data_IF_136493077316
#
_entry.id   IF_136493077316
#
_cell.length_a   1.000
_cell.length_b   1.000
_cell.length_c   1.000
_cell.angle_alpha   90.00
_cell.angle_beta   90.00
_cell.angle_gamma   90.00
#
_symmetry.space_group_name_H-M   'P 1'
#
loop_
_entity.id
_entity.type
_entity.pdbx_description
1 polymer ?
#
# COMPACT_ATOMS: atom_id res chain seq x y z
N UNK A 1 -3.21 -0.03 -25.74
CA UNK A 1 -3.29 0.88 -24.56
C UNK A 1 -5.30 -0.43 -23.89
N UNK A 2 -4.99 -0.58 -22.58
CA UNK A 2 -6.11 -1.22 -21.67
C UNK A 2 -7.04 -0.56 -21.35
N UNK A 3 -8.25 -0.13 -21.17
CA UNK A 3 -8.95 0.88 -20.04
C UNK A 3 -10.01 -0.17 -19.37
N UNK A 4 -10.43 0.27 -18.51
CA UNK A 4 -11.67 -0.50 -17.45
C UNK A 4 -12.18 0.17 -16.20
N UNK A 5 -13.00 -0.29 -15.44
CA UNK A 5 -13.22 0.62 -14.96
C UNK A 5 -12.30 1.27 -13.86
N UNK A 6 -11.89 0.06 -13.50
CA UNK A 6 -11.00 0.34 -12.35
C UNK A 6 -9.35 1.13 -12.47
N UNK A 7 -9.23 1.33 -13.84
CA UNK A 7 -7.74 2.12 -14.32
C UNK A 7 -7.66 1.81 -15.93
N UNK A 8 -6.93 2.10 -16.22
CA UNK A 8 -6.08 2.71 -17.38
C UNK A 8 -4.50 1.94 -17.57
N UNK A 9 -4.22 1.27 -18.76
CA UNK A 9 -2.52 1.33 -19.11
C UNK A 9 -2.08 1.03 -20.28
N UNK A 10 -1.03 2.24 -20.33
CA UNK A 10 -0.02 1.82 -21.43
C UNK A 10 0.71 1.39 -21.40
N UNK A 11 0.70 0.78 -22.96
CA UNK A 11 2.56 0.11 -23.00
C UNK A 11 3.45 0.40 -24.38
N UNK A 12 4.18 0.75 -24.64
CA UNK A 12 5.01 0.68 -25.81
C UNK A 12 6.22 -0.34 -25.69
N UNK A 13 6.13 -0.85 -26.49
CA UNK A 13 7.91 -1.82 -27.02
C UNK A 13 8.00 -1.63 -28.63
N UNK A 14 9.25 -1.41 -29.04
CA UNK A 14 9.68 -1.51 -30.36
C UNK A 14 11.22 -1.81 -30.32
N UNK A 15 11.71 -1.62 -31.44
CA UNK A 15 13.43 -1.46 -31.89
C UNK A 15 13.52 -0.53 -32.40
N UNK A 16 14.46 0.06 -32.13
CA UNK A 16 15.32 1.07 -32.56
C UNK A 16 15.92 1.06 -33.63
N UNK A 17 16.53 -0.41 -33.68
CA UNK A 17 17.35 -1.18 -34.59
C UNK A 17 17.80 -2.63 -34.20
N UNK A 18 18.80 -3.39 -34.93
CA UNK A 18 18.44 -4.45 -34.84
C UNK A 18 19.36 -5.08 -33.26
N UNK A 19 20.00 -3.73 -32.55
CA UNK A 19 20.88 -4.20 -31.57
C UNK A 19 19.97 -3.83 -30.18
N UNK A 20 18.88 -2.81 -30.41
CA UNK A 20 18.45 -1.98 -29.46
C UNK A 20 17.24 -2.08 -29.06
N UNK A 21 16.33 -2.93 -28.29
CA UNK A 21 15.13 -2.31 -27.75
C UNK A 21 14.66 -2.11 -26.57
N UNK A 22 13.20 -1.66 -26.42
CA UNK A 22 12.82 -1.37 -25.26
C UNK A 22 11.07 -1.85 -25.11
N UNK A 23 10.74 -1.52 -24.10
CA UNK A 23 9.37 -1.67 -23.27
C UNK A 23 9.52 -0.54 -22.59
N UNK A 24 7.84 -0.10 -22.26
CA UNK A 24 7.97 1.15 -21.21
C UNK A 24 6.41 0.47 -21.23
N UNK A 25 5.96 0.90 -20.04
CA UNK A 25 4.69 0.74 -19.49
C UNK A 25 3.97 1.71 -18.53
N UNK A 26 3.15 2.26 -18.23
CA UNK A 26 2.29 3.37 -17.35
C UNK A 26 0.88 2.73 -16.94
N UNK A 27 0.90 2.49 -16.11
CA UNK A 27 -0.84 2.14 -15.54
C UNK A 27 -0.57 3.34 -14.08
N UNK A 28 -1.98 2.85 -14.07
CA UNK A 28 -3.33 4.01 -13.34
C UNK A 28 -4.04 2.65 -12.46
N UNK A 29 -4.48 2.33 -11.47
CA UNK A 29 -5.51 1.28 -10.85
C UNK A 29 -6.12 2.30 -9.47
N UNK A 30 -7.10 1.82 -9.75
CA UNK A 30 -8.32 2.33 -8.34
C UNK A 30 -9.55 1.32 -8.30
N UNK A 31 -9.95 0.98 -7.18
CA UNK A 31 -10.63 -0.02 -6.42
C UNK A 31 -11.66 0.64 -6.08
N UNK A 32 -11.55 2.19 -5.83
CA UNK A 32 -12.44 2.71 -4.88
C UNK A 32 -13.75 2.76 -5.27
N UNK A 33 -14.08 3.04 -6.78
CA UNK A 33 -15.38 2.43 -6.99
C UNK A 33 -15.96 1.19 -6.44
N UNK A 34 -15.63 -0.10 -6.31
CA UNK A 34 -15.57 -1.67 -6.21
C UNK A 34 -16.19 -0.90 -4.83
N UNK A 35 -15.07 -0.59 -3.91
CA UNK A 35 -15.14 -0.77 -2.51
C UNK A 35 -16.63 0.21 -2.14
N UNK A 36 -16.47 1.73 -2.62
CA UNK A 36 -17.71 2.71 -2.60
C UNK A 36 -19.14 1.46 -2.91
N UNK A 37 -19.35 0.59 -3.71
CA UNK A 37 -20.45 -0.07 -3.57
C UNK A 37 -20.68 -1.02 -2.79
N UNK A 38 -20.14 -1.35 -1.37
CA UNK A 38 -19.87 -2.21 -0.97
C UNK A 38 -20.46 -1.36 0.61
N UNK A 39 -21.44 -2.64 1.22
CA UNK A 39 -21.69 -2.14 2.90
C UNK A 39 -20.42 -1.97 3.56
N UNK A 40 -19.54 -1.37 3.19
CA UNK A 40 -17.99 -1.35 4.35
C UNK A 40 -18.05 -0.52 5.07
N UNK A 41 -17.52 -0.68 6.00
CA UNK A 41 -17.16 0.27 7.61
C UNK A 41 -16.67 1.75 7.53
N UNK A 42 -16.19 2.19 6.29
CA UNK A 42 -15.71 3.26 5.76
C UNK A 42 -15.12 3.44 3.94
N UNK A 43 -14.98 4.43 4.16
CA UNK A 43 -15.07 5.00 2.59
C UNK A 43 -13.59 4.67 2.19
N UNK A 44 -13.28 4.12 1.16
CA UNK A 44 -11.88 3.18 1.36
C UNK A 44 -11.35 3.97 -0.21
N UNK A 45 -10.13 4.73 -0.67
CA UNK A 45 -9.90 4.98 -1.93
C UNK A 45 -8.51 5.15 -2.05
N UNK A 46 -8.45 3.50 -2.70
CA UNK A 46 -7.01 3.19 -2.84
C UNK A 46 -6.64 3.36 -4.92
N UNK A 47 -5.24 4.10 -4.75
CA UNK A 47 -4.92 4.54 -6.46
C UNK A 47 -3.37 4.19 -5.99
N UNK A 48 -3.61 3.57 -7.29
CA UNK A 48 -2.12 2.65 -7.87
C UNK A 48 -1.78 3.05 -9.19
N UNK A 49 -0.05 3.69 -9.05
CA UNK A 49 0.30 4.49 -10.01
C UNK A 49 1.84 3.59 -10.35
N UNK A 50 1.99 3.25 -11.42
CA UNK A 50 3.52 2.64 -11.61
C UNK A 50 3.67 3.14 -13.49
N UNK A 51 5.04 3.53 -13.08
CA UNK A 51 5.90 3.50 -14.61
C UNK A 51 7.20 2.52 -14.60
N UNK A 52 7.37 1.21 -15.59
CA UNK A 52 8.02 0.76 -15.64
C UNK A 52 8.88 0.62 -17.06
N UNK A 53 10.33 0.43 -17.09
CA UNK A 53 10.89 0.03 -18.58
C UNK A 53 12.01 -0.68 -18.43
N UNK A 54 11.93 -1.22 -19.77
CA UNK A 54 13.09 -2.45 -19.85
C UNK A 54 13.62 -1.88 -21.07
N UNK A 55 15.22 -1.66 -21.24
CA UNK A 55 15.56 -1.76 -22.19
C UNK A 55 16.88 -2.99 -22.79
N UNK A 56 16.82 -3.57 -23.43
CA UNK A 56 18.13 -4.37 -24.12
C UNK A 56 18.83 -3.39 -25.15
N UNK A 57 20.40 -4.16 -24.76
CA UNK A 57 21.01 -3.72 -25.89
C UNK A 57 21.94 -4.64 -26.10
N UNK A 58 22.30 -5.33 -27.51
CA UNK A 58 22.87 -6.24 -27.89
C UNK A 58 24.50 -5.65 -28.38
N UNK A 59 25.24 -5.67 -27.18
CA UNK A 59 26.37 -5.12 -27.66
C UNK A 59 27.45 -5.76 -28.36
N UNK A 60 27.68 -6.96 -28.74
CA UNK A 60 28.03 -8.01 -30.02
C UNK A 60 26.88 -8.89 -29.90
N UNK A 61 27.14 -10.74 -30.40
CA UNK A 61 26.39 -11.88 -30.72
C UNK A 61 26.80 -12.08 -29.38
N UNK A 62 27.57 -11.93 -28.22
CA UNK A 62 27.97 -12.95 -27.06
C UNK A 62 27.46 -11.89 -25.87
N UNK A 63 27.65 -10.66 -26.18
CA UNK A 63 27.46 -9.90 -24.93
C UNK A 63 26.14 -9.24 -25.20
N UNK A 64 24.80 -9.04 -24.02
CA UNK A 64 23.72 -8.34 -24.04
C UNK A 64 23.71 -7.76 -22.83
N UNK A 65 23.62 -6.50 -22.74
CA UNK A 65 23.17 -5.74 -21.95
C UNK A 65 21.79 -5.17 -21.91
N UNK A 66 21.40 -5.54 -20.58
CA UNK A 66 19.84 -5.29 -20.30
C UNK A 66 19.39 -4.38 -18.99
N UNK A 67 18.73 -3.21 -19.44
CA UNK A 67 18.54 -2.08 -18.13
C UNK A 67 16.52 -2.53 -17.72
N UNK A 68 16.43 -2.92 -16.05
CA UNK A 68 14.87 -2.57 -15.52
C UNK A 68 15.04 -1.46 -14.86
N UNK A 69 14.16 -0.65 -15.14
CA UNK A 69 13.58 0.99 -14.15
C UNK A 69 12.21 0.50 -13.31
N UNK A 70 11.71 0.46 -12.64
CA UNK A 70 10.54 0.62 -12.04
C UNK A 70 9.95 1.93 -11.01
N UNK A 71 8.86 2.48 -11.25
CA UNK A 71 9.02 3.52 -10.47
C UNK A 71 7.18 3.52 -9.87
N UNK A 72 6.86 2.97 -8.12
CA UNK A 72 5.43 2.82 -8.37
C UNK A 72 5.03 4.05 -7.07
N UNK A 73 3.63 4.63 -6.62
CA UNK A 73 3.23 5.25 -5.99
C UNK A 73 2.07 4.65 -5.73
N UNK A 74 1.74 4.54 -4.37
CA UNK A 74 0.78 3.40 -3.91
C UNK A 74 0.09 4.40 -2.54
N UNK A 75 -1.12 4.92 -3.22
CA UNK A 75 -1.71 5.89 -1.77
C UNK A 75 -2.87 4.95 -1.61
N UNK A 76 -3.35 4.52 -0.03
CA UNK A 76 -3.99 4.03 0.51
C UNK A 76 -4.79 4.64 1.59
N UNK A 77 -6.01 5.25 1.41
CA UNK A 77 -6.90 6.43 2.40
C UNK A 77 -8.55 6.08 3.14
N UNK A 78 -8.66 6.09 4.17
CA UNK A 78 -9.65 5.45 4.31
C UNK A 78 -10.29 6.59 5.42
N UNK A 79 -11.71 6.42 5.49
CA UNK A 79 -12.35 7.50 6.13
C UNK A 79 -13.20 6.68 6.82
N UNK A 80 -13.10 6.53 7.90
CA UNK A 80 -14.13 5.58 9.27
C UNK A 80 -15.79 6.33 8.69
N UNK A 81 -16.79 5.41 8.54
CA UNK A 81 -17.99 6.25 8.86
C UNK A 81 -18.47 5.67 10.46
N UNK A 82 -19.42 6.80 10.20
CA UNK A 82 -20.79 7.19 11.90
C UNK A 82 -21.32 5.27 11.63
N UNK A 83 -21.04 4.78 12.71
CA UNK A 83 -22.31 3.82 13.73
C UNK A 83 -22.96 3.83 14.51
N UNK A 84 -24.07 3.24 14.22
CA UNK A 84 -24.88 3.18 14.85
C UNK A 84 -25.54 1.41 15.32
N UNK A 85 -25.60 0.90 16.60
CA UNK A 85 -25.95 -0.09 17.23
C UNK A 85 -26.98 -0.33 17.79
N UNK A 86 -28.16 -1.07 17.83
CA UNK A 86 -28.96 -1.42 18.67
C UNK A 86 -29.16 -2.49 19.26
N UNK A 87 -29.22 -2.83 20.32
CA UNK A 87 -29.01 -4.10 21.29
C UNK A 87 -29.37 -4.09 22.39
N UNK A 88 -29.49 -4.89 23.31
CA UNK A 88 -30.40 -5.32 24.58
C UNK A 88 -31.64 -6.14 24.66
N UNK A 89 -32.32 -5.92 25.30
CA UNK A 89 -33.47 -7.17 25.57
C UNK A 89 -34.93 -6.18 25.53
N UNK A 90 -35.71 -6.85 25.97
CA UNK A 90 -37.04 -6.22 26.52
C UNK A 90 -37.25 -5.07 27.28
N UNK A 91 -36.38 -5.90 28.61
CA UNK A 91 -35.87 -5.03 29.11
C UNK A 91 -35.39 -3.64 29.70
N UNK A 92 -34.66 -3.93 28.41
CA UNK A 92 -33.23 -2.78 28.47
C UNK A 92 -33.09 -2.86 26.96
N UNK A 93 -33.32 -1.42 26.57
CA UNK A 93 -32.96 -1.14 24.86
C UNK A 93 -31.89 -0.47 24.69
N UNK A 94 -30.60 -0.68 23.73
CA UNK A 94 -29.91 0.64 24.25
C UNK A 94 -29.27 0.69 22.67
N UNK A 95 -28.79 1.97 22.33
CA UNK A 95 -28.17 2.28 21.14
C UNK A 95 -26.56 2.75 21.70
N UNK A 96 -25.98 2.35 20.79
CA UNK A 96 -23.89 2.63 21.10
C UNK A 96 -24.01 3.35 19.45
N UNK A 97 -23.81 4.84 19.21
CA UNK A 97 -23.52 5.43 18.11
C UNK A 97 -22.08 5.87 18.42
N UNK A 98 -21.37 5.67 17.44
CA UNK A 98 -20.15 6.58 16.89
C UNK A 98 -19.60 7.10 16.28
N UNK A 99 -19.54 8.42 16.26
CA UNK A 99 -18.76 9.73 15.09
C UNK A 99 -17.68 9.75 15.14
N UNK A 100 -17.14 9.34 13.94
CA UNK A 100 -16.09 9.82 13.56
C UNK A 100 -15.93 10.59 12.73
N UNK A 101 -14.68 11.19 12.70
CA UNK A 101 -13.62 12.37 12.24
C UNK A 101 -11.96 11.86 11.98
N UNK A 102 -11.73 12.55 10.79
CA UNK A 102 -10.51 12.12 10.20
C UNK A 102 -10.21 11.21 9.48
N UNK A 103 -9.12 10.83 9.27
CA UNK A 103 -8.90 9.60 8.33
C UNK A 103 -7.35 9.08 8.71
N UNK A 104 -7.32 8.02 8.05
CA UNK A 104 -5.58 7.33 7.63
C UNK A 104 -5.19 7.17 5.97
N UNK A 105 -3.80 7.80 6.03
CA UNK A 105 -3.56 8.07 4.48
C UNK A 105 -2.08 6.90 4.87
N UNK A 106 -2.08 5.77 3.69
CA UNK A 106 -0.88 4.90 4.07
C UNK A 106 -0.23 5.32 2.44
N UNK A 107 1.25 5.48 2.57
CA UNK A 107 1.78 5.49 1.11
C UNK A 107 2.94 4.83 0.78
N UNK A 108 2.71 3.98 -0.26
CA UNK A 108 4.20 3.70 -0.47
C UNK A 108 4.61 3.93 -1.84
N UNK A 109 6.17 4.45 -1.88
CA UNK A 109 6.90 5.21 -2.83
C UNK A 109 7.73 3.96 -2.91
N UNK A 110 7.97 3.38 -4.61
CA UNK A 110 8.58 2.19 -4.58
C UNK A 110 9.58 2.33 -5.92
N UNK A 111 10.83 2.61 -5.82
CA UNK A 111 12.09 2.20 -7.04
C UNK A 111 12.39 1.19 -7.09
N UNK A 112 12.55 0.58 -8.36
CA UNK A 112 13.83 -0.42 -8.54
C UNK A 112 14.70 -0.44 -9.66
N UNK A 113 15.87 -1.25 -9.80
CA UNK A 113 16.52 -0.98 -10.97
C UNK A 113 17.21 -1.92 -11.40
N UNK A 114 17.55 -2.71 -12.23
CA UNK A 114 18.53 -3.47 -12.18
C UNK A 114 19.15 -3.61 -13.41
N UNK A 115 20.15 -3.65 -13.98
CA UNK A 115 21.40 -3.61 -14.86
C UNK A 115 21.61 -5.63 -14.75
N UNK A 116 21.48 -6.02 -16.11
CA UNK A 116 22.03 -7.48 -16.04
C UNK A 116 23.19 -7.34 -17.27
N UNK A 117 24.13 -8.24 -17.54
CA UNK A 117 25.22 -8.57 -18.34
C UNK A 117 25.17 -9.64 -18.52
N UNK A 118 24.78 -10.24 -19.68
CA UNK A 118 24.67 -11.58 -20.23
C UNK A 118 25.76 -11.69 -21.07
N UNK A 119 27.37 -12.79 -20.55
CA UNK A 119 28.30 -12.71 -21.57
C UNK A 119 28.22 -14.32 -22.28
N UNK A 120 28.37 -14.67 -23.12
CA UNK A 120 28.67 -16.02 -23.83
C UNK A 120 29.72 -15.98 -24.22
N UNK A 121 30.73 -16.77 -23.31
CA UNK A 121 32.30 -16.33 -23.17
C UNK A 121 32.36 -17.90 -24.11
N UNK A 122 31.49 -18.93 -24.33
CA UNK A 122 31.78 -19.62 -25.40
C UNK A 122 30.15 -20.53 -25.97
N UNK A 123 30.28 -21.55 -26.67
CA UNK A 123 29.09 -22.33 -26.82
C UNK A 123 28.95 -23.05 -25.33
N UNK A 124 29.89 -23.65 -24.66
CA UNK A 124 29.49 -24.12 -23.77
C UNK A 124 29.59 -23.13 -22.45
N UNK A 125 30.08 -22.15 -22.15
CA UNK A 125 30.13 -21.31 -20.71
C UNK A 125 29.67 -20.03 -20.85
N UNK A 126 28.46 -19.74 -20.51
CA UNK A 126 27.74 -18.93 -20.17
C UNK A 126 27.39 -17.73 -18.36
N UNK A 127 27.96 -16.63 -18.68
CA UNK A 127 28.12 -15.79 -17.49
C UNK A 127 27.14 -14.74 -17.40
N UNK A 128 26.50 -14.62 -16.36
CA UNK A 128 25.34 -13.78 -16.03
C UNK A 128 25.88 -12.79 -14.92
N UNK A 129 25.74 -11.76 -14.97
CA UNK A 129 26.44 -10.64 -14.05
C UNK A 129 24.57 -9.58 -13.96
N UNK A 130 24.43 -9.79 -12.42
CA UNK A 130 23.27 -8.57 -12.39
C UNK A 130 23.63 -7.52 -11.19
N UNK A 131 23.08 -6.32 -11.19
CA UNK A 131 23.45 -5.06 -9.99
C UNK A 131 22.14 -4.60 -9.88
N UNK A 132 21.34 -4.54 -8.66
CA UNK A 132 20.15 -4.46 -8.46
C UNK A 132 20.15 -3.83 -7.23
N UNK A 133 19.32 -2.32 -7.15
CA UNK A 133 18.37 -1.84 -6.49
C UNK A 133 16.97 -1.97 -6.03
N UNK A 134 16.46 -1.33 -4.91
CA UNK A 134 14.91 -1.63 -4.67
C UNK A 134 15.37 -0.83 -2.82
N UNK A 135 14.20 0.15 -3.37
CA UNK A 135 13.85 1.51 -2.56
C UNK A 135 12.78 1.62 -2.09
N UNK A 136 12.13 1.85 -0.86
CA UNK A 136 11.09 2.02 -0.18
C UNK A 136 10.76 3.10 0.37
N UNK A 137 9.95 4.30 0.35
CA UNK A 137 9.63 5.13 1.33
C UNK A 137 8.27 4.88 1.76
N UNK A 138 7.89 4.12 2.90
CA UNK A 138 6.29 4.05 3.47
C UNK A 138 6.30 4.64 4.73
N UNK A 139 4.96 5.55 4.19
CA UNK A 139 4.70 6.42 5.83
C UNK A 139 2.97 5.96 5.69
N UNK A 140 2.59 5.66 7.00
CA UNK A 140 1.25 5.68 7.71
C UNK A 140 1.21 6.64 8.40
N UNK A 141 0.38 7.35 8.42
CA UNK A 141 -0.60 8.50 8.87
C UNK A 141 -1.92 8.43 9.00
N UNK A 142 -2.11 8.85 10.77
CA UNK A 142 -3.73 8.41 10.49
C UNK A 142 -3.59 9.38 12.24
N UNK A 143 -4.91 10.09 12.06
CA UNK A 143 -5.83 10.81 12.97
C UNK A 143 -7.13 10.68 13.19
N UNK A 144 -7.83 9.73 13.78
CA UNK A 144 -9.03 9.15 13.89
C UNK A 144 -9.66 9.49 15.08
N UNK A 145 -10.52 10.45 15.34
CA UNK A 145 -11.41 10.86 16.74
C UNK A 145 -12.68 9.62 16.48
N UNK A 146 -13.23 9.59 17.65
CA UNK A 146 -13.84 8.68 17.52
C UNK A 146 -14.82 9.50 18.97
N UNK A 147 -16.06 9.46 18.98
CA UNK A 147 -17.27 10.38 20.06
C UNK A 147 -18.37 8.96 19.90
N UNK A 148 -18.54 8.88 21.25
CA UNK A 148 -19.27 7.76 21.18
C UNK A 148 -20.60 8.12 22.24
N UNK A 149 -21.60 7.51 22.08
CA UNK A 149 -22.93 8.01 23.12
C UNK A 149 -23.36 6.10 23.03
N UNK A 150 -23.76 6.01 24.45
CA UNK A 150 -24.43 5.08 24.93
C UNK A 150 -25.97 5.32 25.56
N UNK A 151 -26.59 5.52 24.44
CA UNK A 151 -27.93 6.15 24.98
C UNK A 151 -29.02 4.82 25.21
N UNK A 152 -30.22 4.84 26.34
CA UNK A 152 -31.14 3.90 26.49
C UNK A 152 -32.26 4.28 25.59
N UNK A 153 -33.27 3.42 24.86
CA UNK A 153 -34.51 3.42 24.12
C UNK A 153 -35.35 2.94 24.92
N UNK A 154 -36.42 4.54 24.67
CA UNK A 154 -38.07 4.29 25.25
C UNK A 154 -38.63 2.74 24.40
N UNK A 155 -38.95 2.28 25.41
CA UNK A 155 -39.38 0.81 24.93
C UNK A 155 -40.77 0.62 25.09
N UNK A 156 -41.85 1.63 25.39
CA UNK A 156 -43.42 1.80 26.08
C UNK A 156 -44.01 1.55 24.37
N UNK A 157 -44.53 0.17 23.90
CA UNK A 157 -44.51 0.13 22.58
C UNK A 157 -46.26 0.84 22.75
N UNK A 158 -46.79 1.31 23.40
CA UNK A 158 -48.20 2.48 23.34
C UNK A 158 -47.48 4.38 23.42
N UNK A 159 -46.50 4.52 23.37
CA UNK A 159 -46.18 5.62 23.41
C UNK A 159 -45.47 6.03 21.67
N UNK A 160 -45.79 7.24 21.58
CA UNK A 160 -45.00 7.72 20.09
C UNK A 160 -43.46 7.67 20.04
N UNK A 161 -42.94 7.85 21.39
CA UNK A 161 -41.28 8.19 21.42
C UNK A 161 -40.63 6.57 21.60
N UNK A 162 -41.14 5.49 20.86
CA UNK A 162 -40.94 3.93 20.69
C UNK A 162 -39.93 3.85 20.25
N UNK A 163 -38.46 3.67 20.45
CA UNK A 163 -37.26 3.31 19.74
C UNK A 163 -36.48 4.56 19.98
N UNK A 164 -37.33 5.51 20.62
CA UNK A 164 -36.04 7.23 19.98
C UNK A 164 -35.27 6.94 21.51
N UNK A 165 -34.45 7.42 21.67
CA UNK A 165 -33.51 7.83 22.82
C UNK A 165 -34.47 9.04 24.13
N UNK A 166 -34.46 7.95 25.07
CA UNK A 166 -34.90 8.02 26.07
C UNK A 166 -34.21 9.04 27.46
N UNK A 167 -32.69 8.61 27.17
CA UNK A 167 -31.96 9.63 27.98
C UNK A 167 -30.58 8.65 27.78
N UNK A 168 -29.22 9.54 27.89
CA UNK A 168 -28.21 8.98 27.60
C UNK A 168 -27.41 8.39 28.88
N UNK A 169 -27.31 7.43 28.41
CA UNK A 169 -25.89 6.87 29.79
C UNK A 169 -24.64 6.94 29.81
N UNK A 170 -23.89 7.26 28.80
CA UNK A 170 -22.52 7.88 28.79
C UNK A 170 -22.07 7.92 27.75
N UNK A 171 -20.90 9.10 27.23
CA UNK A 171 -20.49 9.53 26.34
C UNK A 171 -18.63 8.94 26.83
N UNK A 172 -18.31 9.27 25.71
CA UNK A 172 -16.65 9.18 25.85
C UNK A 172 -16.09 9.69 24.04
N UNK A 173 -14.54 10.21 23.88
CA UNK A 173 -13.78 10.05 23.38
C UNK A 173 -12.87 9.15 23.10
N UNK A 174 -12.16 8.78 21.90
CA UNK A 174 -10.98 8.50 21.67
C UNK A 174 -10.22 8.88 20.39
N UNK A 175 -9.11 9.53 20.57
CA UNK A 175 -8.48 9.92 19.34
C UNK A 175 -6.76 8.58 19.60
N UNK A 176 -6.93 7.99 18.18
CA UNK A 176 -5.75 7.60 17.44
C UNK A 176 -4.91 8.22 16.67
N UNK A 177 -3.73 8.38 17.08
CA UNK A 177 -2.60 9.18 15.92
C UNK A 177 -1.45 7.89 15.73
N UNK A 178 -1.18 8.60 14.41
CA UNK A 178 0.11 8.20 14.03
C UNK A 178 0.90 8.71 13.15
N UNK A 179 2.36 8.56 12.98
CA UNK A 179 3.37 9.30 12.39
C UNK A 179 4.09 8.11 11.88
N UNK A 180 4.06 6.87 11.24
CA UNK A 180 4.68 5.99 11.29
C UNK A 180 5.37 5.98 9.79
N UNK A 181 6.64 5.92 9.48
CA UNK A 181 8.29 6.07 8.51
C UNK A 181 8.60 5.11 8.39
N UNK A 182 8.68 4.11 7.06
CA UNK A 182 9.83 3.29 6.97
C UNK A 182 10.20 3.25 5.63
N UNK A 183 11.70 3.50 5.59
CA UNK A 183 12.43 3.77 5.20
C UNK A 183 13.58 2.61 4.37
N UNK A 184 13.48 1.47 3.11
CA UNK A 184 14.53 0.76 3.13
C UNK A 184 15.20 0.85 1.75
N UNK A 185 16.34 0.40 1.59
CA UNK A 185 16.90 0.42 0.73
C UNK A 185 17.69 -1.17 0.30
N UNK A 186 17.69 -1.62 -0.45
CA UNK A 186 18.76 -2.94 -0.63
C UNK A 186 19.44 -3.24 -2.03
N UNK A 187 20.52 -3.45 -2.00
CA UNK A 187 21.10 -3.67 -3.04
C UNK A 187 21.97 -5.01 -2.75
N UNK A 188 21.78 -5.53 -4.36
CA UNK A 188 22.41 -6.74 -4.50
C UNK A 188 23.45 -6.59 -5.77
N UNK A 189 24.31 -7.30 -5.65
CA UNK A 189 25.18 -7.68 -6.76
C UNK A 189 25.34 -9.16 -6.79
N UNK A 190 25.04 -9.94 -7.82
CA UNK A 190 25.03 -11.31 -7.81
C UNK A 190 25.18 -11.98 -9.64
N UNK A 191 26.32 -12.68 -9.40
CA UNK A 191 26.94 -13.58 -10.30
C UNK A 191 26.41 -14.76 -10.94
N UNK A 192 26.00 -15.23 -11.57
CA UNK A 192 25.76 -16.53 -11.85
C UNK A 192 26.46 -17.53 -13.37
N UNK A 193 27.18 -18.40 -13.44
CA UNK A 193 27.63 -19.04 -14.33
C UNK A 193 27.20 -20.54 -14.54
N UNK A 194 27.13 -20.78 -15.69
CA UNK A 194 26.27 -21.93 -16.25
C UNK A 194 27.60 -22.49 -17.44
N UNK A 195 27.88 -23.48 -16.76
CA UNK A 195 29.16 -24.55 -17.81
C UNK A 195 28.45 -25.84 -18.44
N UNK A 196 28.55 -26.02 -19.54
CA UNK A 196 27.84 -27.24 -20.29
C UNK A 196 28.73 -28.46 -20.89
N UNK A 197 29.11 -29.63 -20.81
CA UNK A 197 29.69 -30.55 -21.52
C UNK A 197 28.75 -31.52 -21.51
N UNK A 198 29.11 -32.36 -22.68
CA UNK A 198 28.58 -33.22 -23.77
C UNK A 198 27.30 -34.15 -22.83
N UNK A 199 28.28 -34.61 -21.59
CA UNK A 199 27.16 -35.40 -20.82
C UNK A 199 26.99 -34.48 -19.03
N UNK A 200 27.16 -33.38 -19.03
CA UNK A 200 27.39 -32.49 -17.41
C UNK A 200 26.86 -31.11 -17.98
N UNK A 201 25.80 -30.40 -16.69
CA UNK A 201 25.81 -29.28 -17.02
C UNK A 201 26.28 -28.67 -14.78
N UNK A 202 26.85 -27.66 -15.45
CA UNK A 202 27.61 -27.34 -14.30
C UNK A 202 26.91 -25.68 -13.13
N UNK A 203 26.78 -25.41 -12.88
CA UNK A 203 25.85 -24.36 -12.58
C UNK A 203 26.31 -23.60 -10.87
N UNK A 204 26.92 -22.18 -10.96
CA UNK A 204 27.03 -22.08 -9.75
C UNK A 204 26.48 -20.19 -9.87
N UNK A 205 26.76 -20.17 -8.64
CA UNK A 205 26.14 -18.57 -8.38
C UNK A 205 26.99 -18.18 -6.97
N UNK A 206 27.15 -17.24 -7.03
CA UNK A 206 27.46 -15.92 -5.46
C UNK A 206 26.78 -14.87 -5.57
N UNK A 207 26.09 -14.17 -4.37
CA UNK A 207 25.30 -13.12 -4.41
C UNK A 207 25.82 -12.44 -3.00
N UNK A 208 25.91 -10.84 -3.35
CA UNK A 208 25.98 -10.04 -2.08
C UNK A 208 24.86 -9.28 -1.88
N UNK A 209 24.51 -8.66 -0.59
CA UNK A 209 23.16 -7.99 -0.38
C UNK A 209 23.93 -7.22 0.61
N UNK A 210 23.47 -6.05 0.82
CA UNK A 210 23.54 -5.07 1.90
C UNK A 210 21.98 -4.23 1.87
N UNK A 211 21.37 -4.53 2.97
CA UNK A 211 20.23 -3.98 3.36
C UNK A 211 20.08 -2.69 4.27
N UNK A 212 19.64 -1.51 3.98
CA UNK A 212 19.88 -0.23 4.63
C UNK A 212 17.95 -0.10 5.37
N UNK A 213 17.70 -0.24 6.51
CA UNK A 213 16.29 -0.05 6.80
C UNK A 213 16.37 1.41 8.07
N UNK A 214 16.08 2.27 8.00
CA UNK A 214 15.60 3.30 8.96
C UNK A 214 13.76 3.38 9.23
N UNK A 215 13.64 2.65 10.37
CA UNK A 215 11.93 2.84 11.35
C UNK A 215 12.18 3.86 11.80
N UNK A 216 10.79 5.09 12.01
CA UNK A 216 10.62 5.83 12.50
C UNK A 216 9.00 5.11 13.06
N UNK A 217 8.44 4.95 14.75
CA UNK A 217 7.40 4.64 14.50
C UNK A 217 6.79 5.84 15.90
N UNK A 218 5.67 6.38 15.89
CA UNK A 218 5.43 7.14 16.54
C UNK A 218 3.71 7.16 16.66
N UNK A 219 3.39 6.88 17.74
CA UNK A 219 1.51 6.11 18.01
C UNK A 219 1.48 6.12 19.00
N UNK A 220 0.10 6.99 19.53
CA UNK A 220 -0.45 7.02 20.56
C UNK A 220 -1.52 7.46 20.71
N UNK A 221 -2.57 7.00 21.94
CA UNK A 221 -3.63 6.60 21.68
C UNK A 221 -4.29 7.60 23.24
N UNK A 222 -5.52 8.10 22.86
CA UNK A 222 -5.79 9.20 23.69
C UNK A 222 -7.50 8.87 24.23
N UNK A 223 -7.72 8.32 25.55
CA UNK A 223 -9.21 8.19 25.76
C UNK A 223 -9.57 9.05 26.69
N UNK A 224 -10.77 9.41 26.40
CA UNK A 224 -11.21 10.75 27.40
C UNK A 224 -13.24 10.51 27.20
N UNK A 225 -12.97 9.45 28.41
CA UNK A 225 -14.66 9.06 29.32
C UNK A 225 -15.73 10.47 29.21
N UNK A 226 -14.84 11.28 30.04
CA UNK A 226 -15.72 13.18 29.91
C UNK A 226 -15.72 13.58 28.27
N UNK A 227 -15.17 13.17 27.32
CA UNK A 227 -15.39 14.50 26.12
C UNK A 227 -14.65 15.56 26.65
N UNK A 228 -14.14 16.00 27.38
CA UNK A 228 -13.49 17.21 28.06
C UNK A 228 -12.13 17.62 27.53
N UNK A 229 -11.04 17.18 26.70
CA UNK A 229 -10.07 16.89 26.66
C UNK A 229 -8.91 16.05 25.73
N UNK A 230 -9.94 16.10 24.60
CA UNK A 230 -9.11 14.94 23.64
C UNK A 230 -8.08 16.27 22.87
N UNK A 231 -6.81 15.86 22.55
CA UNK A 231 -5.78 16.50 22.37
C UNK A 231 -6.46 17.00 20.53
N UNK A 232 -5.83 18.08 20.15
CA UNK A 232 -5.90 18.11 18.34
C UNK A 232 -4.37 18.19 18.13
N UNK A 233 -3.82 17.50 17.26
CA UNK A 233 -2.54 17.45 17.22
C UNK A 233 -2.51 18.74 15.91
N UNK A 234 -0.94 19.16 15.74
CA UNK A 234 -0.88 20.36 15.29
C UNK A 234 -0.64 19.80 14.42
N UNK A 235 -0.52 18.79 13.50
CA UNK A 235 0.09 18.57 12.41
C UNK A 235 -1.56 17.34 11.95
N UNK A 236 -2.53 17.47 12.08
CA UNK A 236 -3.83 16.53 12.35
C UNK A 236 -3.36 16.72 10.39
N UNK A 237 -4.58 15.45 10.27
CA UNK A 237 -4.50 15.39 8.65
C UNK A 237 -5.82 15.38 8.26
N UNK A 238 -6.89 15.37 9.27
CA UNK A 238 -8.06 15.33 8.90
C UNK A 238 -9.25 16.35 8.97
#
# INVERSE_FOLDING_TARGET
ITTSLLGAQFQIQDKINNRLNYNVGVRYRTNAYLLGALDTKGEYKPRFTDVQGLINYQVNEDIKLSYYGSLANNLFSVQPENRETNFGSINEALRFTVYYEGQENTQFKTWMSALTLKHRVSEKLNLNYFVTTFNTDETEFFDVLGEYRLDELERDLGSDEYGEVAYNRGVGAFLNHARNELKANVCNIYHKGDFRQDNSRTNWGVKFQRDFVTNNINEWNYIDSSRFNTPKPSDSIG
#
